data_IF_032891904061
#
_entry.id   IF_032891904061
#
_cell.length_a   1.000
_cell.length_b   1.000
_cell.length_c   1.000
_cell.angle_alpha   90.00
_cell.angle_beta   90.00
_cell.angle_gamma   90.00
#
_symmetry.space_group_name_H-M   'P 1'
#
loop_
_entity.id
_entity.type
_entity.pdbx_description
1 polymer ?
#
# COMPACT_ATOMS: atom_id res chain seq x y z
N UNK A 1 28.48 -12.39 1.50
CA UNK A 1 28.02 -12.15 1.61
C UNK A 1 27.41 -11.63 1.79
N UNK A 2 27.16 -11.48 1.25
CA UNK A 2 26.87 -11.41 2.20
C UNK A 2 26.71 -10.83 1.59
N UNK A 3 26.69 -10.61 1.68
CA UNK A 3 26.24 -11.03 1.37
C UNK A 3 25.71 -10.80 2.10
N UNK A 4 25.87 -10.43 1.71
CA UNK A 4 25.50 -10.24 2.03
C UNK A 4 25.62 -9.51 1.98
N UNK A 5 25.91 -9.66 1.39
CA UNK A 5 25.70 -9.45 1.37
C UNK A 5 25.28 -9.48 1.63
N UNK A 6 25.44 -9.38 1.20
CA UNK A 6 24.74 -9.55 0.80
C UNK A 6 25.11 -9.79 0.80
N UNK A 7 24.73 -9.97 0.87
CA UNK A 7 23.78 -8.95 0.75
C UNK A 7 24.75 -8.56 0.83
N UNK A 8 25.36 -8.99 1.12
CA UNK A 8 25.80 -7.93 1.57
C UNK A 8 26.05 -7.04 1.17
N UNK A 9 26.00 -6.87 1.27
CA UNK A 9 25.74 -6.08 0.85
C UNK A 9 25.06 -5.86 -0.67
N UNK A 10 23.98 -5.32 0.03
CA UNK A 10 22.68 -5.15 -0.63
C UNK A 10 23.20 -3.89 -0.97
N UNK A 11 22.57 -3.48 -2.03
CA UNK A 11 22.02 -1.99 -2.51
C UNK A 11 21.54 -1.36 -1.86
N UNK A 12 21.11 0.04 -1.10
CA UNK A 12 20.21 0.32 -0.67
C UNK A 12 19.07 0.64 -0.93
N UNK A 13 18.49 0.38 -2.61
CA UNK A 13 17.16 0.28 -2.71
C UNK A 13 16.77 -1.10 -2.72
N UNK A 14 17.91 -1.62 -2.25
CA UNK A 14 16.80 -3.37 -1.70
C UNK A 14 16.72 -3.15 -0.34
N UNK A 15 17.34 -2.84 0.85
CA UNK A 15 16.67 -2.67 1.97
C UNK A 15 16.05 -1.78 2.16
N UNK A 16 15.01 -0.58 1.11
CA UNK A 16 14.20 0.29 1.26
C UNK A 16 13.43 -0.31 -0.03
N UNK A 17 12.74 -1.29 0.01
CA UNK A 17 11.82 -1.84 -0.86
C UNK A 17 10.19 -1.91 -0.65
N UNK A 18 9.54 -0.53 -0.96
CA UNK A 18 8.52 -0.56 -0.34
C UNK A 18 7.42 -1.03 -1.48
N UNK A 19 6.23 -1.56 -1.09
CA UNK A 19 5.10 -2.47 -1.65
C UNK A 19 3.65 -1.64 -0.71
N UNK A 20 3.03 -1.00 -1.76
CA UNK A 20 1.68 -0.44 -1.00
C UNK A 20 0.71 -1.16 -2.02
N UNK A 21 -0.41 -1.63 -0.91
CA UNK A 21 -1.05 -2.04 -1.64
C UNK A 21 -2.45 -1.16 -1.24
N UNK A 22 -3.56 -0.88 -2.27
CA UNK A 22 -4.46 -0.05 -2.13
C UNK A 22 -6.11 -0.98 -2.21
N UNK A 23 -6.63 -0.78 -1.05
CA UNK A 23 -8.13 -1.99 -1.28
C UNK A 23 -8.98 -0.78 -1.21
N UNK A 24 -9.71 -0.75 -2.60
CA UNK A 24 -10.97 0.09 -2.76
C UNK A 24 -11.96 -0.47 -3.06
N UNK A 25 -13.26 -0.05 -2.77
CA UNK A 25 -14.86 0.02 -3.50
C UNK A 25 -14.61 0.18 -4.33
N UNK A 26 -14.98 -0.78 -5.77
CA UNK A 26 -15.05 -0.97 -7.57
C UNK A 26 -15.55 0.34 -8.14
N UNK A 27 -15.35 0.67 -8.83
CA UNK A 27 -15.97 1.85 -9.28
C UNK A 27 -15.29 2.97 -10.13
N UNK A 28 -13.75 3.17 -9.61
CA UNK A 28 -13.19 4.17 -10.24
C UNK A 28 -12.82 3.66 -11.74
N UNK A 29 -12.23 4.71 -12.39
CA UNK A 29 -11.49 4.51 -13.95
C UNK A 29 -10.62 3.50 -13.92
N UNK A 30 -10.19 3.28 -15.02
CA UNK A 30 -8.24 2.81 -15.37
C UNK A 30 -7.39 4.48 -15.06
N UNK A 31 -7.95 5.38 -15.59
CA UNK A 31 -7.13 6.50 -15.66
C UNK A 31 -7.17 6.93 -13.90
N UNK A 32 -7.84 6.69 -13.42
CA UNK A 32 -7.88 7.36 -11.49
C UNK A 32 -7.25 6.13 -11.06
N UNK A 33 -7.08 5.22 -11.24
CA UNK A 33 -5.78 3.60 -10.49
C UNK A 33 -4.49 4.39 -11.46
N UNK A 34 -4.69 4.71 -12.53
CA UNK A 34 -3.25 4.74 -13.16
C UNK A 34 -2.27 6.50 -12.28
N UNK A 35 -3.51 7.26 -11.99
CA UNK A 35 -3.37 8.41 -11.53
C UNK A 35 -2.61 8.68 -10.47
N UNK A 36 -3.47 7.60 -9.54
CA UNK A 36 -3.65 7.15 -8.41
C UNK A 36 -1.90 6.13 -7.60
N UNK A 37 -1.66 5.46 -8.21
CA UNK A 37 -0.42 5.31 -8.20
C UNK A 37 0.83 5.95 -8.71
N UNK A 38 0.50 7.03 -9.86
CA UNK A 38 1.71 7.79 -9.91
C UNK A 38 2.34 8.68 -8.73
N UNK A 39 1.00 9.37 -8.32
CA UNK A 39 0.84 9.80 -7.24
C UNK A 39 1.75 9.24 -5.73
N UNK A 40 1.30 7.56 -5.67
CA UNK A 40 1.23 7.17 -4.44
C UNK A 40 2.78 6.72 -4.21
N UNK A 41 3.18 6.43 -5.85
CA UNK A 41 4.50 6.36 -6.08
C UNK A 41 5.46 7.33 -5.37
N UNK A 42 5.23 8.72 -6.35
CA UNK A 42 5.94 9.56 -5.83
C UNK A 42 6.12 10.35 -4.41
N UNK A 43 4.70 9.73 -3.95
CA UNK A 43 5.00 10.18 -1.87
C UNK A 43 5.79 9.23 -1.23
N UNK A 44 5.90 7.65 -2.16
CA UNK A 44 7.21 7.13 -0.93
C UNK A 44 8.20 7.46 -1.43
N UNK A 45 8.34 7.78 -2.62
CA UNK A 45 10.02 7.83 -3.02
C UNK A 45 9.82 9.33 -2.05
N UNK A 46 9.51 10.67 -2.01
CA UNK A 46 9.54 11.67 -1.17
C UNK A 46 9.93 11.72 0.42
N UNK A 47 8.94 10.43 1.07
CA UNK A 47 8.98 10.52 2.25
C UNK A 47 10.23 9.61 2.35
N UNK A 48 10.16 8.64 1.89
CA UNK A 48 11.18 7.32 2.12
C UNK A 48 12.80 7.32 1.57
N UNK A 49 12.74 8.73 1.00
CA UNK A 49 13.56 8.39 -0.23
C UNK A 49 14.07 7.13 -0.81
N UNK A 50 12.99 6.79 -1.25
CA UNK A 50 13.13 5.49 -2.13
C UNK A 50 13.48 5.53 -3.44
N UNK A 51 14.39 4.54 -4.42
CA UNK A 51 14.44 4.86 -5.85
C UNK A 51 12.84 4.24 -6.74
N UNK A 52 12.89 4.83 -7.38
CA UNK A 52 11.31 4.86 -8.17
C UNK A 52 11.36 3.44 -8.62
N UNK A 53 12.66 2.48 -8.58
CA UNK A 53 12.44 1.15 -9.29
C UNK A 53 12.33 -0.04 -8.43
N UNK A 54 12.32 0.55 -6.80
CA UNK A 54 11.89 -0.30 -5.58
C UNK A 54 10.77 -0.16 -4.75
N UNK A 55 9.70 1.03 -5.91
CA UNK A 55 8.39 0.66 -5.25
C UNK A 55 7.53 0.10 -6.07
N UNK A 56 6.86 -0.59 -5.58
CA UNK A 56 5.69 -1.34 -6.54
C UNK A 56 4.15 -1.03 -5.88
N UNK A 57 3.04 -0.63 -6.52
CA UNK A 57 1.69 -0.46 -6.03
C UNK A 57 0.39 -1.23 -6.85
N UNK A 58 -0.01 -2.28 -6.29
CA UNK A 58 -1.31 -2.76 -6.69
C UNK A 58 -2.46 -2.72 -5.74
N UNK A 59 -3.56 -2.57 -6.90
CA UNK A 59 -4.47 -1.77 -6.42
C UNK A 59 -5.94 -2.88 -6.53
N UNK A 60 -6.57 -3.22 -5.52
CA UNK A 60 -7.39 -4.46 -5.43
C UNK A 60 -8.82 -3.86 -5.17
N UNK A 61 -9.68 -3.77 -6.09
CA UNK A 61 -10.96 -3.32 -5.98
C UNK A 61 -12.16 -4.45 -5.75
N UNK A 62 -13.17 -4.10 -4.70
CA UNK A 62 -14.05 -4.79 -3.70
C UNK A 62 -15.40 -4.44 -4.25
N UNK A 63 -16.33 -5.24 -4.46
CA UNK A 63 -17.69 -4.71 -3.81
C UNK A 63 -17.98 -4.33 -2.96
N UNK A 64 -19.12 -3.59 -3.08
CA UNK A 64 -19.27 -2.26 -1.78
C UNK A 64 -19.76 -3.13 -0.53
N UNK A 65 -20.78 -4.42 -1.03
CA UNK A 65 -21.33 -4.92 -0.20
C UNK A 65 -20.45 -6.10 0.41
N UNK A 66 -19.06 -5.97 0.07
CA UNK A 66 -18.12 -6.94 0.11
C UNK A 66 -17.01 -5.93 1.06
N UNK A 67 -17.48 -4.64 1.44
CA UNK A 67 -16.14 -4.38 1.81
C UNK A 67 -15.98 -4.26 3.56
N UNK A 68 -16.92 -4.62 4.76
CA UNK A 68 -17.00 -4.55 5.91
C UNK A 68 -16.19 -5.97 5.99
N UNK A 69 -16.53 -6.98 5.29
CA UNK A 69 -16.01 -8.10 5.66
C UNK A 69 -14.55 -8.49 5.27
N UNK A 70 -14.74 -7.85 3.89
CA UNK A 70 -13.17 -8.09 3.58
C UNK A 70 -12.20 -7.38 3.51
N UNK A 71 -12.37 -5.81 3.84
CA UNK A 71 -11.52 -5.11 4.02
C UNK A 71 -11.70 -4.58 5.63
N UNK A 72 -13.02 -4.04 5.94
CA UNK A 72 -13.09 -3.28 7.15
C UNK A 72 -12.52 -4.17 8.55
N UNK A 73 -13.36 -5.52 8.77
CA UNK A 73 -12.75 -6.04 9.58
C UNK A 73 -11.76 -6.60 9.67
N UNK A 74 -11.25 -7.52 8.49
CA UNK A 74 -9.85 -7.69 8.61
C UNK A 74 -8.78 -6.90 8.65
N UNK A 75 -8.81 -6.38 8.26
CA UNK A 75 -7.26 -4.95 7.83
C UNK A 75 -7.35 -3.76 8.37
N UNK A 76 -8.63 -3.15 9.20
CA UNK A 76 -8.86 -2.05 9.98
C UNK A 76 -8.82 -2.37 11.45
N UNK A 77 -9.85 -2.78 11.36
CA UNK A 77 -10.78 -3.36 12.63
C UNK A 77 -9.22 -4.47 13.66
N UNK A 78 -9.36 -5.64 12.27
CA UNK A 78 -8.60 -6.64 12.88
C UNK A 78 -7.04 -6.37 13.05
N UNK A 79 -6.56 -5.15 12.79
CA UNK A 79 -5.10 -5.19 13.00
C UNK A 79 -4.77 -3.45 13.11
N UNK A 80 -5.43 -3.47 14.58
CA UNK A 80 -5.43 -1.77 14.79
C UNK A 80 -3.64 -0.97 15.17
N UNK A 81 -3.02 -1.85 15.30
CA UNK A 81 -1.22 -1.66 15.44
C UNK A 81 -0.82 -1.06 14.08
N UNK A 82 -1.56 -1.50 13.10
CA UNK A 82 -0.54 -1.12 11.76
C UNK A 82 -1.62 -0.32 10.96
N UNK A 83 -2.76 0.51 12.15
CA UNK A 83 -3.65 1.50 11.22
C UNK A 83 -2.73 3.07 11.55
N UNK A 84 -2.23 3.85 10.65
CA UNK A 84 -1.32 4.90 11.49
C UNK A 84 -2.54 6.10 10.79
N UNK A 85 -3.77 5.75 10.22
CA UNK A 85 -4.50 7.33 9.78
C UNK A 85 -6.17 5.94 9.74
N UNK A 86 -6.54 6.01 10.96
CA UNK A 86 -7.90 5.64 11.45
C UNK A 86 -9.64 6.40 10.01
N UNK A 87 -10.11 5.23 10.09
CA UNK A 87 -11.16 5.54 8.89
C UNK A 87 -12.01 6.72 9.72
N UNK A 88 -12.62 7.86 9.02
CA UNK A 88 -13.92 8.72 10.06
C UNK A 88 -15.12 7.67 9.92
N UNK A 89 -15.42 6.86 9.30
CA UNK A 89 -16.62 6.10 9.27
C UNK A 89 -16.20 4.77 9.85
N UNK A 90 -17.70 4.26 10.61
CA UNK A 90 -17.82 2.90 11.13
C UNK A 90 -19.10 2.46 10.37
N UNK A 91 -18.66 1.44 9.87
CA UNK A 91 -19.89 0.38 9.21
C UNK A 91 -21.10 -0.35 9.94
N UNK A 92 -20.97 0.01 11.33
CA UNK A 92 -21.62 -0.83 12.12
C UNK A 92 -22.85 0.24 13.20
N UNK A 93 -21.98 1.35 12.60
CA UNK A 93 -23.10 2.74 13.60
C UNK A 93 -24.14 3.66 12.27
#
# INVERSE_FOLDING_TARGET
MLASSEFQNCPSEERNVPHVIVKMIEGRSEEQKQALTAEVTKAVMTALGSAESSVSVAIQDFPRDAWTDKVYVPDIQGQPELVYKKPGYDPFK
#
